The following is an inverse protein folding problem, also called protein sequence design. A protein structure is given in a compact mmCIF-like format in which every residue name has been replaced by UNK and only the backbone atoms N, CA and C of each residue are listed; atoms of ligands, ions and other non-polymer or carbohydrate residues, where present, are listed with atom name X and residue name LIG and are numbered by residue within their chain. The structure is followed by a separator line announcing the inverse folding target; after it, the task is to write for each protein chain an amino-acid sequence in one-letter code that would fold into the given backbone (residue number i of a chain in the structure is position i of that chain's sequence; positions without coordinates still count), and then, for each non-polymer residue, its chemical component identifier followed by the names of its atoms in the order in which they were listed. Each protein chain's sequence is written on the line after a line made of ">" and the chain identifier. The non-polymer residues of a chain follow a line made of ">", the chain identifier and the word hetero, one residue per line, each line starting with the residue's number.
data_IF_769219183977
#
_entry.id   IF_769219183977
#
_cell.length_a   1.000
_cell.length_b   1.000
_cell.length_c   1.000
_cell.angle_alpha   90.00
_cell.angle_beta   90.00
_cell.angle_gamma   90.00
#
_symmetry.space_group_name_H-M   'P 1'
#
loop_
_entity.id
_entity.type
_entity.pdbx_description
1 polymer ?
#
# COMPACT_ATOMS: atom_id res chain seq x y z
N UNK A 1 -46.21 21.04 7.20
CA UNK A 1 -44.76 21.38 6.57
C UNK A 1 -44.45 22.22 7.45
N UNK A 2 -43.25 21.87 8.10
CA UNK A 2 -42.16 23.20 9.09
C UNK A 2 -41.75 23.82 8.62
N UNK A 3 -42.02 24.97 8.78
CA UNK A 3 -41.47 25.96 8.37
C UNK A 3 -39.88 26.28 8.91
N UNK A 4 -38.88 26.40 8.20
CA UNK A 4 -37.38 26.57 8.82
C UNK A 4 -37.40 27.58 9.64
N UNK A 5 -36.45 27.20 11.15
CA UNK A 5 -36.59 28.63 11.58
C UNK A 5 -35.36 29.46 11.33
N UNK A 6 -35.62 30.62 11.21
CA UNK A 6 -34.70 31.94 11.01
C UNK A 6 -32.96 31.40 10.90
N UNK A 7 -32.58 31.05 11.80
CA UNK A 7 -31.09 30.47 12.32
C UNK A 7 -30.68 29.07 11.19
N UNK A 8 -31.75 28.29 10.64
CA UNK A 8 -31.79 27.44 9.94
C UNK A 8 -31.31 27.64 8.53
N UNK A 9 -32.17 28.49 7.68
CA UNK A 9 -31.90 29.49 6.61
C UNK A 9 -31.07 30.02 6.68
N UNK A 10 -30.14 30.79 7.69
CA UNK A 10 -28.97 31.48 7.96
C UNK A 10 -28.04 30.85 7.57
N UNK A 11 -28.06 29.77 8.62
CA UNK A 11 -26.99 28.58 8.54
C UNK A 11 -26.71 28.16 7.25
N UNK A 12 -27.99 27.47 6.60
CA UNK A 12 -27.90 26.92 5.01
C UNK A 12 -27.28 28.26 3.81
N UNK A 13 -27.53 29.23 3.88
CA UNK A 13 -27.81 30.25 3.40
C UNK A 13 -25.80 30.43 3.21
N UNK A 14 -25.40 30.23 4.41
CA UNK A 14 -23.46 30.63 4.42
C UNK A 14 -22.59 29.38 4.31
N UNK A 15 -23.61 28.31 4.42
CA UNK A 15 -22.92 27.33 3.47
C UNK A 15 -23.21 27.20 2.24
N UNK A 16 -24.11 27.49 1.29
CA UNK A 16 -24.39 27.79 0.00
C UNK A 16 -23.47 28.69 -0.22
N UNK A 17 -23.16 30.11 0.16
CA UNK A 17 -22.26 31.39 -0.25
C UNK A 17 -20.66 30.59 -0.24
N UNK A 18 -20.37 29.57 0.96
CA UNK A 18 -18.70 29.15 1.30
C UNK A 18 -18.61 28.27 0.02
N UNK A 19 -19.56 27.23 -0.67
CA UNK A 19 -19.66 26.16 -1.68
C UNK A 19 -19.19 26.87 -3.03
N UNK A 20 -20.17 28.07 -3.10
CA UNK A 20 -20.07 28.81 -4.38
C UNK A 20 -18.77 29.25 -4.06
N UNK A 21 -17.62 30.20 -3.24
CA UNK A 21 -16.62 30.62 -2.97
C UNK A 21 -15.51 29.79 -3.47
N UNK A 22 -15.76 28.52 -2.55
CA UNK A 22 -14.76 27.36 -2.83
C UNK A 22 -14.23 26.92 -4.01
N UNK A 23 -15.22 26.47 -4.78
CA UNK A 23 -15.12 25.45 -6.02
C UNK A 23 -14.18 26.38 -6.92
N UNK A 24 -14.19 27.75 -7.13
CA UNK A 24 -13.09 28.70 -7.77
C UNK A 24 -11.79 28.73 -7.26
N UNK A 25 -11.51 28.85 -5.81
CA UNK A 25 -10.55 28.62 -4.51
C UNK A 25 -9.77 27.48 -5.24
N UNK A 26 -10.40 26.45 -5.05
CA UNK A 26 -9.88 24.83 -5.21
C UNK A 26 -9.06 24.65 -6.54
N UNK A 27 -9.92 25.18 -7.98
CA UNK A 27 -9.71 24.79 -8.98
C UNK A 27 -8.40 25.76 -9.17
N UNK A 28 -8.31 27.16 -8.63
CA UNK A 28 -7.23 28.02 -8.65
C UNK A 28 -5.86 27.14 -8.38
N UNK A 29 -6.34 26.52 -7.00
CA UNK A 29 -5.48 26.13 -5.99
C UNK A 29 -4.55 24.99 -7.04
N UNK A 30 -5.99 24.11 -7.93
CA UNK A 30 -5.20 23.29 -8.18
C UNK A 30 -4.56 23.38 -9.56
N UNK A 31 -5.27 24.43 -10.33
CA UNK A 31 -3.64 25.17 -11.37
C UNK A 31 -3.00 25.33 -11.50
N UNK A 32 -2.69 26.29 -10.14
CA UNK A 32 -1.22 27.05 -9.65
C UNK A 32 -0.57 25.52 -9.32
N UNK A 33 -0.95 24.30 -8.83
CA UNK A 33 -0.24 23.32 -8.50
C UNK A 33 0.41 22.82 -9.86
N UNK A 34 -0.74 22.63 -10.49
CA UNK A 34 -0.01 22.36 -12.20
C UNK A 34 1.01 22.94 -12.92
N UNK A 35 0.63 24.57 -12.68
CA UNK A 35 1.89 25.02 -13.49
C UNK A 35 3.44 24.85 -12.55
N UNK A 36 3.53 25.04 -11.08
CA UNK A 36 4.49 24.49 -10.20
C UNK A 36 4.97 23.23 -10.61
N UNK A 37 4.45 22.30 -10.99
CA UNK A 37 4.69 20.76 -11.34
C UNK A 37 4.81 20.80 -12.78
N UNK A 38 4.84 21.18 -13.75
CA UNK A 38 5.17 22.07 -14.89
C UNK A 38 6.56 22.53 -14.55
N UNK A 39 7.13 23.65 -14.11
CA UNK A 39 7.91 24.33 -13.42
C UNK A 39 8.99 23.34 -13.30
N UNK A 40 8.62 22.38 -11.79
CA UNK A 40 9.69 21.37 -11.55
C UNK A 40 10.00 20.15 -12.52
N UNK A 41 9.46 20.15 -13.78
CA UNK A 41 9.43 19.17 -14.54
C UNK A 41 10.79 19.50 -15.91
N UNK A 42 11.71 20.54 -15.55
CA UNK A 42 12.68 20.86 -16.07
C UNK A 42 13.95 20.30 -14.69
N UNK A 43 13.51 20.30 -13.97
CA UNK A 43 15.03 19.46 -13.18
C UNK A 43 14.70 18.33 -12.16
N UNK A 44 12.92 18.11 -12.15
CA UNK A 44 12.42 16.88 -11.23
C UNK A 44 12.08 15.46 -12.23
N UNK A 45 12.74 14.35 -12.23
CA UNK A 45 12.38 13.36 -13.09
C UNK A 45 11.26 12.95 -13.03
N UNK A 46 10.49 12.77 -11.87
CA UNK A 46 9.16 12.62 -11.04
C UNK A 46 7.83 13.81 -12.07
N UNK A 47 8.53 14.72 -11.50
CA UNK A 47 7.77 15.90 -12.21
C UNK A 47 7.33 15.85 -14.03
N UNK A 48 8.40 15.53 -14.37
CA UNK A 48 8.99 15.55 -15.74
C UNK A 48 7.78 14.22 -16.19
N UNK A 49 8.14 13.18 -15.62
CA UNK A 49 7.09 11.56 -15.98
C UNK A 49 5.60 12.34 -16.05
N UNK A 50 5.30 12.76 -14.99
CA UNK A 50 3.86 13.22 -14.36
C UNK A 50 2.97 13.84 -15.21
N UNK A 51 4.18 15.12 -15.78
CA UNK A 51 3.62 16.11 -16.97
C UNK A 51 3.90 15.19 -18.76
N UNK A 52 5.03 14.36 -18.53
CA UNK A 52 4.67 13.90 -20.18
C UNK A 52 3.62 13.08 -20.22
N UNK A 53 3.16 12.61 -19.41
CA UNK A 53 2.32 10.91 -19.56
C UNK A 53 0.92 11.70 -19.36
N UNK A 54 0.76 12.97 -18.56
CA UNK A 54 -0.65 14.03 -18.92
C UNK A 54 -0.89 14.12 -20.36
N UNK A 55 0.10 14.62 -20.68
CA UNK A 55 -0.13 14.80 -22.67
C UNK A 55 -0.89 13.78 -23.27
N UNK A 56 -0.40 12.32 -22.89
CA UNK A 56 -1.14 11.06 -23.44
C UNK A 56 -2.64 10.78 -22.89
N UNK A 57 -2.92 11.73 -21.66
CA UNK A 57 -3.74 10.39 -21.83
C UNK A 57 -5.36 10.73 -22.44
N UNK A 58 -5.40 12.43 -23.09
CA UNK A 58 -6.39 12.00 -24.47
C UNK A 58 -6.62 10.94 -25.34
N UNK A 59 -5.37 10.77 -25.53
CA UNK A 59 -4.34 9.86 -27.11
C UNK A 59 -5.38 8.37 -26.42
N UNK A 60 -4.93 7.92 -24.96
CA UNK A 60 -4.90 6.58 -24.35
C UNK A 60 -6.28 6.69 -24.62
N UNK A 61 -7.11 7.34 -23.83
CA UNK A 61 -8.40 7.28 -23.79
C UNK A 61 -9.23 7.25 -25.33
N UNK A 62 -8.82 7.82 -26.64
CA UNK A 62 -9.47 7.83 -27.26
C UNK A 62 -9.03 6.14 -28.12
N UNK A 63 -8.29 6.02 -27.65
CA UNK A 63 -7.55 4.79 -28.62
C UNK A 63 -7.99 3.28 -27.58
N UNK A 64 -8.60 3.57 -26.58
CA UNK A 64 -8.74 2.15 -25.85
C UNK A 64 -10.03 2.16 -24.79
N UNK A 65 -10.73 3.67 -24.88
CA UNK A 65 -12.47 3.41 -24.11
C UNK A 65 -13.18 3.06 -25.17
N UNK A 66 -14.12 1.98 -25.09
CA UNK A 66 -15.16 1.18 -26.49
C UNK A 66 -16.42 1.87 -25.32
N UNK A 67 -16.85 2.92 -26.29
CA UNK A 67 -18.38 3.83 -25.43
C UNK A 67 -19.12 2.44 -25.50
N UNK A 68 -19.48 1.68 -25.84
CA UNK A 68 -19.81 0.35 -25.61
C UNK A 68 -20.31 -0.05 -24.61
N UNK A 69 -18.97 -0.32 -24.14
CA UNK A 69 -18.27 -1.04 -22.98
C UNK A 69 -18.76 -0.48 -21.41
N UNK A 70 -19.28 -1.57 -20.76
CA UNK A 70 -19.60 -1.23 -19.23
C UNK A 70 -17.88 -0.85 -18.74
N UNK A 71 -17.78 0.08 -18.10
CA UNK A 71 -16.66 0.64 -17.37
C UNK A 71 -16.65 0.44 -15.72
N UNK A 72 -15.71 -0.33 -14.98
CA UNK A 72 -15.88 0.31 -13.64
C UNK A 72 -14.26 0.90 -13.45
N UNK A 73 -14.40 2.14 -12.79
CA UNK A 73 -13.05 3.17 -12.87
C UNK A 73 -13.09 2.74 -11.34
N UNK A 74 -11.44 2.55 -11.13
CA UNK A 74 -10.90 2.48 -9.88
C UNK A 74 -9.63 3.18 -9.93
N UNK A 75 -9.51 4.52 -8.93
CA UNK A 75 -8.12 4.92 -8.82
C UNK A 75 -7.64 4.86 -7.69
N UNK A 76 -5.94 4.61 -7.83
CA UNK A 76 -5.15 4.44 -6.84
C UNK A 76 -3.90 5.62 -7.27
N UNK A 77 -3.79 6.32 -6.30
CA UNK A 77 -2.73 7.62 -6.50
C UNK A 77 -1.59 7.33 -6.67
N UNK A 78 -0.98 5.79 -5.85
CA UNK A 78 0.52 5.69 -6.17
C UNK A 78 0.28 4.04 -6.19
N UNK A 79 1.55 3.67 -6.42
CA UNK A 79 1.70 2.00 -6.10
C UNK A 79 0.82 1.45 -4.99
N UNK A 80 1.39 1.83 -3.81
CA UNK A 80 0.48 1.12 -2.01
C UNK A 80 -0.59 1.37 -2.05
N UNK A 81 -1.49 2.81 -2.59
CA UNK A 81 -3.09 2.55 -2.49
C UNK A 81 -3.27 1.48 -3.72
N UNK A 82 -2.06 1.27 -5.08
CA UNK A 82 -3.05 0.32 -6.08
C UNK A 82 -2.92 -1.33 -5.50
N UNK A 83 -1.97 -1.58 -4.89
CA UNK A 83 -1.50 -2.93 -4.18
C UNK A 83 -2.93 -2.88 -3.07
N UNK A 84 -3.80 -2.07 -2.36
CA UNK A 84 -4.83 -1.96 -1.59
C UNK A 84 -6.25 -2.46 -2.69
N UNK A 85 -5.75 -2.11 -4.14
CA UNK A 85 -7.65 -2.03 -4.55
C UNK A 85 -7.12 -3.26 -5.54
N UNK A 86 -5.99 -3.52 -5.32
CA UNK A 86 -5.85 -4.69 -6.52
C UNK A 86 -6.47 -6.32 -6.45
N UNK A 87 -6.75 -6.59 -5.26
CA UNK A 87 -7.80 -7.75 -4.55
C UNK A 87 -8.97 -7.52 -5.41
N UNK A 88 -9.92 -6.54 -4.95
CA UNK A 88 -11.18 -5.93 -5.73
C UNK A 88 -11.05 -6.40 -7.55
N UNK A 89 -9.59 -5.66 -7.62
CA UNK A 89 -9.95 -5.34 -9.05
C UNK A 89 -9.49 -7.00 -9.81
N UNK A 90 -9.29 -8.09 -9.09
CA UNK A 90 -9.00 -9.42 -9.11
C UNK A 90 -9.77 -10.26 -9.20
N UNK A 91 -10.70 -9.84 -7.92
CA UNK A 91 -11.95 -10.45 -7.88
C UNK A 91 -13.32 -9.96 -8.77
N UNK A 92 -12.90 -8.96 -9.17
CA UNK A 92 -14.39 -8.27 -10.08
C UNK A 92 -14.01 -9.15 -11.58
N UNK A 93 -12.55 -9.05 -12.47
CA UNK A 93 -12.62 -9.55 -13.12
C UNK A 93 -12.51 -10.79 -13.46
N UNK A 94 -12.54 -11.67 -12.23
CA UNK A 94 -12.96 -13.52 -12.19
C UNK A 94 -14.51 -13.26 -11.94
N UNK A 95 -15.33 -12.33 -11.39
CA UNK A 95 -16.22 -13.04 -10.64
C UNK A 95 -17.44 -11.99 -11.73
N UNK A 96 -17.06 -11.01 -13.06
CA UNK A 96 -17.99 -10.08 -13.12
C UNK A 96 -17.28 -9.50 -14.59
N UNK A 97 -16.64 -10.65 -15.72
CA UNK A 97 -15.94 -10.41 -17.03
C UNK A 97 -16.56 -9.71 -17.70
N UNK A 98 -17.86 -9.56 -17.42
CA UNK A 98 -18.78 -8.27 -18.47
C UNK A 98 -18.45 -6.83 -17.83
N UNK A 99 -17.69 -6.17 -17.03
CA UNK A 99 -17.18 -5.08 -16.70
C UNK A 99 -15.90 -5.31 -17.10
N UNK A 100 -15.48 -3.80 -18.45
CA UNK A 100 -13.85 -3.14 -18.11
C UNK A 100 -13.43 -2.82 -17.15
N UNK A 101 -12.55 -2.87 -16.59
CA UNK A 101 -11.53 -2.12 -16.09
C UNK A 101 -10.49 -0.72 -16.09
N UNK A 102 -11.20 0.28 -16.11
CA UNK A 102 -10.80 1.61 -16.31
C UNK A 102 -9.47 1.84 -14.61
N UNK A 103 -8.24 1.82 -14.74
CA UNK A 103 -7.39 2.02 -13.80
C UNK A 103 -6.50 3.29 -14.02
N UNK A 104 -6.88 4.39 -12.94
CA UNK A 104 -5.75 5.31 -13.00
C UNK A 104 -5.17 5.50 -12.17
N UNK A 105 -4.01 6.72 -11.85
CA UNK A 105 -2.71 6.80 -11.23
C UNK A 105 -2.94 8.31 -10.94
N UNK A 106 -2.08 8.77 -10.07
CA UNK A 106 -2.21 10.51 -9.94
C UNK A 106 -0.45 10.04 -9.74
N UNK A 107 0.42 9.49 -9.12
CA UNK A 107 1.57 9.76 -9.30
C UNK A 107 2.15 8.74 -9.96
N UNK A 108 3.79 9.18 -10.69
CA UNK A 108 4.38 8.06 -11.65
C UNK A 108 4.91 6.84 -11.19
N UNK A 109 5.23 6.43 -9.64
CA UNK A 109 5.50 5.14 -8.88
C UNK A 109 4.22 4.20 -9.35
N UNK A 110 3.10 5.02 -8.94
CA UNK A 110 1.99 3.16 -9.57
C UNK A 110 2.13 3.64 -11.46
N UNK A 111 1.98 4.49 -11.80
CA UNK A 111 1.86 4.46 -13.50
C UNK A 111 2.50 3.45 -13.89
N UNK A 112 3.74 4.37 -13.66
CA UNK A 112 5.38 3.54 -14.75
C UNK A 112 5.51 2.16 -14.14
N UNK A 113 4.61 1.34 -13.16
CA UNK A 113 5.00 -0.12 -12.93
C UNK A 113 3.95 -0.51 -13.36
N UNK A 114 2.51 0.20 -13.40
CA UNK A 114 1.30 -0.45 -13.82
C UNK A 114 0.67 -0.30 -15.17
N UNK A 115 1.18 0.49 -16.00
CA UNK A 115 0.67 1.22 -17.04
C UNK A 115 0.33 0.14 -18.30
N UNK A 116 0.74 -1.49 -17.97
CA UNK A 116 0.75 -2.53 -18.86
C UNK A 116 0.14 -3.49 -17.93
N UNK A 117 -0.58 -3.41 -16.84
CA UNK A 117 -1.07 -4.07 -15.76
C UNK A 117 -2.73 -5.02 -16.84
N UNK A 118 -2.63 -6.43 -16.74
CA UNK A 118 -2.92 -7.01 -17.63
C UNK A 118 -4.52 -7.25 -17.12
N UNK A 119 -4.86 -7.14 -15.87
CA UNK A 119 -6.02 -6.81 -15.42
C UNK A 119 -7.21 -5.55 -15.82
N UNK A 120 -6.91 -4.59 -16.44
CA UNK A 120 -6.81 -3.30 -16.21
C UNK A 120 -7.27 -2.83 -18.06
N UNK A 121 -8.52 -2.94 -18.45
CA UNK A 121 -8.33 -3.06 -20.13
C UNK A 121 -7.89 -1.86 -20.36
N UNK A 122 -7.62 -0.05 -19.53
CA UNK A 122 -7.17 1.30 -19.81
C UNK A 122 -6.53 1.43 -18.33
N UNK A 123 -5.10 1.91 -18.58
CA UNK A 123 -4.69 2.52 -17.66
C UNK A 123 -4.10 3.92 -18.29
N UNK A 124 -4.20 5.01 -17.16
CA UNK A 124 -3.45 6.20 -17.56
C UNK A 124 -3.75 7.14 -16.35
N UNK A 125 -3.31 8.08 -16.16
CA UNK A 125 -2.92 8.62 -15.15
C UNK A 125 -4.37 9.80 -15.00
N UNK A 126 -4.82 10.16 -14.02
CA UNK A 126 -6.00 10.73 -13.66
C UNK A 126 -5.49 11.99 -14.24
N UNK A 127 -6.26 13.00 -15.06
CA UNK A 127 -6.40 14.43 -15.25
C UNK A 127 -6.58 15.36 -14.03
N UNK A 128 -5.87 16.18 -13.98
CA UNK A 128 -5.68 16.85 -13.36
C UNK A 128 -7.30 17.72 -12.63
N UNK A 129 -7.40 17.54 -11.25
CA UNK A 129 -8.98 18.00 -10.89
C UNK A 129 -9.50 19.30 -11.11
N UNK A 130 -9.52 19.69 -12.24
CA UNK A 130 -10.25 20.93 -12.63
C UNK A 130 -11.54 20.82 -13.69
N UNK A 131 -12.80 21.91 -13.84
CA UNK A 131 -13.87 21.55 -13.91
C UNK A 131 -14.19 21.22 -15.53
N UNK A 132 -13.34 21.47 -16.54
CA UNK A 132 -13.04 21.32 -17.69
C UNK A 132 -12.89 19.85 -18.05
N UNK A 133 -11.50 19.60 -17.13
CA UNK A 133 -10.87 18.23 -17.58
C UNK A 133 -11.48 17.25 -16.87
N UNK A 134 -12.09 17.29 -15.92
CA UNK A 134 -13.19 16.23 -15.13
C UNK A 134 -14.78 15.85 -15.46
N UNK A 135 -15.16 17.31 -16.86
CA UNK A 135 -16.22 16.68 -17.48
C UNK A 135 -16.05 16.29 -18.48
N UNK A 136 -14.84 16.58 -19.35
CA UNK A 136 -14.32 15.82 -20.22
C UNK A 136 -14.11 14.61 -20.17
N UNK A 137 -13.23 14.08 -18.92
CA UNK A 137 -13.43 12.75 -18.81
C UNK A 137 -14.09 11.86 -18.50
N UNK A 138 -14.83 12.44 -17.54
CA UNK A 138 -16.14 11.46 -17.15
C UNK A 138 -17.40 11.43 -18.75
N UNK A 139 -17.46 12.70 -19.56
CA UNK A 139 -18.10 12.37 -20.74
C UNK A 139 -17.81 11.14 -21.67
N UNK A 140 -16.55 10.94 -21.18
CA UNK A 140 -15.74 10.04 -22.70
C UNK A 140 -15.86 8.97 -21.25
N UNK A 141 -15.68 8.62 -20.44
CA UNK A 141 -15.45 7.32 -19.59
C UNK A 141 -16.69 6.52 -19.50
N UNK A 142 -17.79 7.52 -19.09
CA UNK A 142 -19.37 7.57 -18.34
C UNK A 142 -18.95 6.13 -17.61
N UNK A 143 -18.42 6.32 -16.34
CA UNK A 143 -18.11 4.66 -15.93
C UNK A 143 -19.78 4.43 -14.99
N UNK A 144 -19.75 2.90 -14.81
CA UNK A 144 -21.20 2.40 -14.30
C UNK A 144 -20.98 2.81 -12.57
N UNK A 145 -19.57 2.61 -12.13
CA UNK A 145 -19.27 3.20 -10.96
C UNK A 145 -17.91 3.92 -10.40
N UNK A 146 -17.71 4.57 -9.87
CA UNK A 146 -16.21 4.96 -9.47
C UNK A 146 -15.89 4.19 -7.68
N UNK A 147 -14.50 3.91 -8.07
CA UNK A 147 -13.57 3.26 -6.58
C UNK A 147 -12.48 3.96 -6.14
N UNK A 148 -12.26 4.76 -5.37
CA UNK A 148 -11.44 5.75 -5.29
C UNK A 148 -10.67 4.94 -3.80
N UNK A 149 -9.22 4.32 -3.51
CA UNK A 149 -8.75 3.72 -2.85
C UNK A 149 -7.84 5.01 -1.69
N UNK A 150 -8.07 4.68 -0.28
CA UNK A 150 -7.77 5.52 0.91
C UNK A 150 -7.88 6.95 0.63
N UNK A 151 -7.02 7.93 0.41
CA UNK A 151 -7.54 9.07 0.80
C UNK A 151 -7.36 10.03 -0.29
N UNK A 152 -8.51 10.12 -1.12
CA UNK A 152 -8.56 10.03 -2.89
C UNK A 152 -9.94 11.40 -2.55
N UNK A 153 -9.32 12.52 -2.01
CA UNK A 153 -10.30 13.24 -1.93
C UNK A 153 -10.83 14.85 -3.20
N UNK A 154 -10.76 14.08 -4.20
CA UNK A 154 -10.60 14.72 -5.47
C UNK A 154 -12.43 15.81 -5.60
N UNK A 155 -12.30 16.87 -5.13
CA UNK A 155 -13.61 17.78 -5.03
C UNK A 155 -14.18 18.12 -6.36
N UNK A 156 -13.55 18.18 -7.24
CA UNK A 156 -14.38 17.98 -8.76
C UNK A 156 -14.85 17.12 -9.32
N UNK A 157 -14.11 15.96 -9.12
CA UNK A 157 -14.41 14.53 -9.65
C UNK A 157 -15.74 14.44 -8.70
N UNK A 158 -14.97 14.22 -7.42
CA UNK A 158 -16.43 13.63 -6.23
C UNK A 158 -17.90 14.46 -6.76
N UNK A 159 -17.95 16.05 -6.80
CA UNK A 159 -18.87 16.70 -6.88
C UNK A 159 -19.10 16.35 -8.47
N UNK A 160 -19.16 16.23 -9.57
CA UNK A 160 -19.46 15.83 -10.96
C UNK A 160 -19.93 14.52 -11.23
N UNK A 161 -19.04 13.49 -10.53
CA UNK A 161 -20.28 12.28 -9.97
C UNK A 161 -21.13 12.08 -9.65
N UNK A 162 -21.40 12.94 -8.13
CA UNK A 162 -22.63 12.80 -7.55
C UNK A 162 -23.60 13.38 -8.45
N UNK A 163 -23.44 14.50 -9.35
CA UNK A 163 -24.19 15.41 -9.76
C UNK A 163 -24.77 14.54 -10.84
N UNK A 164 -23.78 13.36 -11.51
CA UNK A 164 -24.12 12.84 -12.63
C UNK A 164 -25.03 11.41 -11.94
N UNK A 165 -24.83 11.39 -10.78
CA UNK A 165 -25.72 9.98 -9.97
C UNK A 165 -24.70 8.79 -10.54
N UNK A 166 -23.55 8.81 -10.79
CA UNK A 166 -22.47 7.59 -10.84
C UNK A 166 -22.15 7.53 -9.16
N UNK A 167 -22.19 6.20 -8.67
CA UNK A 167 -21.99 5.54 -7.72
C UNK A 167 -20.75 6.14 -7.49
N UNK A 168 -20.36 6.27 -6.54
CA UNK A 168 -18.72 6.28 -6.15
C UNK A 168 -18.61 5.96 -4.85
N UNK A 169 -17.37 5.25 -4.25
CA UNK A 169 -17.37 4.66 -3.65
C UNK A 169 -15.57 5.01 -2.65
N UNK A 170 -15.49 5.13 -1.49
CA UNK A 170 -13.91 4.92 -1.28
C UNK A 170 -13.71 4.00 -0.21
N UNK A 171 -12.96 2.91 -0.37
CA UNK A 171 -12.01 1.25 0.16
C UNK A 171 -10.85 1.85 0.74
N UNK A 172 -11.26 1.00 1.74
CA UNK A 172 -9.79 0.66 2.55
C UNK A 172 -8.97 2.66 3.67
N UNK A 173 -10.31 2.86 3.45
CA UNK A 173 -10.01 4.49 4.05
C UNK A 173 -9.77 4.75 5.58
N UNK A 174 -8.56 5.21 5.59
CA UNK A 174 -8.18 5.55 7.66
C UNK A 174 -8.59 6.81 7.63
N UNK A 175 -9.05 7.23 8.91
CA UNK A 175 -9.55 8.61 8.77
C UNK A 175 -8.85 8.96 10.18
N UNK A 176 -7.92 10.03 10.58
CA UNK A 176 -7.37 10.11 12.02
C UNK A 176 -7.82 11.92 12.21
N UNK A 177 -7.97 12.35 13.74
CA UNK A 177 -8.77 13.29 14.41
C UNK A 177 -7.61 14.59 13.66
N UNK A 178 -6.46 14.30 13.21
CA UNK A 178 -5.73 15.61 13.06
C UNK A 178 -6.04 15.69 11.38
N UNK A 179 -6.21 15.12 10.64
CA UNK A 179 -6.94 15.56 9.11
C UNK A 179 -7.77 16.70 8.94
N UNK A 180 -8.17 17.29 8.33
CA UNK A 180 -8.12 18.99 7.94
C UNK A 180 -9.55 18.43 7.83
N UNK A 181 -10.35 17.58 7.25
CA UNK A 181 -12.06 17.86 7.98
C UNK A 181 -12.31 17.68 9.24
N UNK A 182 -11.75 17.10 10.50
CA UNK A 182 -12.11 17.55 11.80
C UNK A 182 -11.92 18.45 12.59
N UNK A 183 -11.00 19.69 11.35
CA UNK A 183 -10.55 20.77 12.48
C UNK A 183 -11.49 21.76 12.20
N UNK A 184 -11.88 22.25 13.03
CA UNK A 184 -12.60 23.32 13.48
C UNK A 184 -12.68 24.76 12.30
N UNK A 185 -11.62 24.70 11.87
CA UNK A 185 -11.21 25.72 10.81
C UNK A 185 -11.86 25.16 9.14
N UNK A 186 -11.64 24.03 9.19
CA UNK A 186 -11.58 23.13 7.74
C UNK A 186 -12.67 22.24 7.45
N UNK A 187 -13.57 22.05 9.01
CA UNK A 187 -14.92 20.97 9.41
C UNK A 187 -15.71 21.34 7.94
N UNK A 188 -15.82 22.31 7.39
CA UNK A 188 -16.86 22.90 6.60
C UNK A 188 -16.62 21.85 5.31
N UNK A 189 -15.29 21.51 4.75
CA UNK A 189 -15.14 20.67 3.72
C UNK A 189 -15.35 19.19 3.74
N UNK A 190 -16.04 18.75 5.03
CA UNK A 190 -16.70 17.61 5.21
C UNK A 190 -17.70 17.42 4.25
N UNK A 191 -18.28 18.36 3.90
CA UNK A 191 -19.75 17.94 3.16
C UNK A 191 -18.86 17.09 1.56
N UNK A 192 -17.85 17.32 1.37
CA UNK A 192 -17.34 16.43 -0.04
C UNK A 192 -17.34 14.82 0.39
N UNK A 193 -17.64 14.29 1.79
CA UNK A 193 -17.39 13.36 1.69
C UNK A 193 -19.33 12.88 1.85
N UNK A 194 -19.67 13.56 1.75
CA UNK A 194 -21.35 13.02 1.27
C UNK A 194 -21.58 12.88 -0.07
N UNK A 195 -20.69 13.32 -0.55
CA UNK A 195 -20.97 13.00 -2.44
C UNK A 195 -20.60 11.49 -2.92
N UNK A 196 -19.77 10.79 -1.58
CA UNK A 196 -19.53 9.19 -1.66
C UNK A 196 -20.75 8.67 -1.69
N UNK A 197 -21.06 7.26 -2.48
CA UNK A 197 -22.11 7.05 -2.28
C UNK A 197 -22.21 5.29 -0.80
N UNK A 198 -20.82 5.04 -0.85
CA UNK A 198 -20.12 4.47 0.63
C UNK A 198 -19.06 4.67 0.34
N UNK A 199 -18.49 5.03 1.96
CA UNK A 199 -17.03 4.74 2.76
C UNK A 199 -17.17 3.64 3.24
N UNK A 200 -15.68 2.98 2.87
CA UNK A 200 -15.33 1.74 3.32
C UNK A 200 -14.06 1.39 4.36
N UNK A 201 -14.24 1.55 5.86
CA UNK A 201 -13.10 2.21 6.36
C UNK A 201 -12.22 0.85 7.05
N UNK A 202 -11.29 1.01 7.51
CA UNK A 202 -10.49 0.20 7.98
C UNK A 202 -10.99 -0.33 9.19
N UNK A 203 -11.48 0.95 10.01
CA UNK A 203 -11.69 0.33 11.49
C UNK A 203 -12.91 1.38 11.89
N UNK A 204 -13.14 1.16 13.07
CA UNK A 204 -14.55 1.89 14.06
C UNK A 204 -13.79 3.05 14.51
N UNK A 205 -12.48 3.30 14.64
CA UNK A 205 -12.16 4.98 15.10
C UNK A 205 -12.61 5.86 13.82
N UNK A 206 -12.05 5.08 13.03
CA UNK A 206 -12.64 5.83 11.55
C UNK A 206 -14.15 6.14 11.51
N UNK A 207 -14.92 4.95 11.91
CA UNK A 207 -16.12 5.35 11.61
C UNK A 207 -16.73 6.23 12.03
N UNK A 208 -16.36 6.00 13.36
CA UNK A 208 -16.96 7.38 14.61
C UNK A 208 -16.78 8.62 14.53
N UNK A 209 -15.23 8.86 14.26
CA UNK A 209 -14.64 10.47 13.56
C UNK A 209 -15.76 11.01 11.95
N UNK A 210 -16.22 9.82 11.46
CA UNK A 210 -16.76 10.18 10.57
C UNK A 210 -18.38 10.86 10.46
N UNK A 211 -18.79 9.93 11.85
CA UNK A 211 -20.08 9.97 12.00
C UNK A 211 -20.13 11.22 12.79
N UNK A 212 -19.41 11.55 13.82
CA UNK A 212 -18.72 12.86 14.36
C UNK A 212 -19.17 14.09 13.36
N UNK A 213 -19.07 14.10 12.80
CA UNK A 213 -19.34 15.28 11.43
C UNK A 213 -20.00 15.27 9.99
N UNK A 214 -21.36 14.03 10.69
CA UNK A 214 -22.41 13.62 10.23
C UNK A 214 -22.71 13.15 8.88
N UNK A 215 -21.58 12.15 8.55
CA UNK A 215 -21.19 11.45 7.58
C UNK A 215 -21.62 9.87 7.99
N UNK A 216 -22.74 9.28 7.61
CA UNK A 216 -23.12 7.70 8.01
C UNK A 216 -23.47 6.48 7.16
N UNK A 217 -23.36 6.88 5.77
CA UNK A 217 -22.71 6.01 5.03
C UNK A 217 -21.45 5.09 4.54
N UNK A 218 -21.23 4.55 6.36
CA UNK A 218 -20.13 3.68 5.82
C UNK A 218 -19.57 2.97 7.09
N UNK A 219 -19.17 1.68 5.90
CA UNK A 219 -18.87 0.14 6.91
C UNK A 219 -17.39 -0.15 7.06
N UNK A 220 -17.26 -0.47 8.19
CA UNK A 220 -16.03 -1.08 8.61
C UNK A 220 -15.99 -2.28 7.75
N UNK A 221 -14.49 -2.39 7.16
CA UNK A 221 -14.30 -3.63 6.35
C UNK A 221 -13.27 -3.93 6.16
N UNK A 222 -12.38 -3.64 7.33
CA UNK A 222 -10.66 -3.75 7.22
C UNK A 222 -10.11 -3.09 6.30
N UNK A 223 -8.53 -3.69 5.96
CA UNK A 223 -7.84 -3.68 4.63
C UNK A 223 -7.17 -4.47 4.37
N UNK A 224 -8.11 -4.53 2.57
CA UNK A 224 -7.63 -4.85 1.47
C UNK A 224 -5.89 -6.15 1.62
N UNK A 225 -4.91 -5.31 2.13
CA UNK A 225 -3.69 -5.18 2.15
C UNK A 225 -3.72 -6.87 3.06
N UNK A 226 -4.15 -7.20 4.02
CA UNK A 226 -4.39 -8.61 4.71
C UNK A 226 -4.92 -9.50 3.72
N UNK A 227 -6.04 -9.18 2.69
CA UNK A 227 -6.41 -10.41 1.82
C UNK A 227 -5.64 -10.38 0.83
N UNK A 228 -4.63 -9.46 0.22
CA UNK A 228 -3.28 -9.56 -0.94
C UNK A 228 -2.18 -10.08 -0.46
N UNK A 229 -1.73 -10.31 0.69
CA UNK A 229 -1.15 -11.06 1.60
C UNK A 229 -0.92 -12.49 1.47
N UNK A 230 -2.67 -12.78 2.06
CA UNK A 230 -3.29 -14.06 2.06
C UNK A 230 -3.10 -14.66 0.39
N UNK A 231 -3.19 -14.26 -0.50
CA UNK A 231 -3.32 -14.35 -2.20
C UNK A 231 -2.34 -14.57 -2.03
N UNK A 232 -1.25 -13.90 -2.15
CA UNK A 232 0.07 -14.29 -2.57
C UNK A 232 0.69 -15.63 -1.65
N UNK A 233 0.37 -15.59 -0.99
CA UNK A 233 0.83 -16.91 0.30
C UNK A 233 0.38 -17.98 -0.36
N UNK A 234 -1.27 -17.90 -0.69
CA UNK A 234 -2.21 -19.10 -1.29
C UNK A 234 -1.45 -19.78 -2.83
N UNK A 235 -0.56 -18.58 -2.99
CA UNK A 235 -0.51 -19.05 -4.47
C UNK A 235 1.05 -19.60 -4.83
N UNK A 236 1.73 -19.56 -3.87
CA UNK A 236 2.82 -20.14 -3.54
C UNK A 236 3.38 -19.94 -4.24
N UNK A 237 4.84 -18.86 -4.95
CA UNK A 237 5.86 -19.14 -5.59
C UNK A 237 6.98 -19.55 -5.09
N UNK A 238 7.69 -20.91 -6.08
CA UNK A 238 8.98 -21.51 -5.84
C UNK A 238 9.73 -20.71 -6.25
N UNK A 239 10.46 -20.56 -5.20
CA UNK A 239 12.25 -19.77 -5.51
C UNK A 239 13.21 -20.84 -5.05
N UNK A 240 13.90 -21.60 -6.19
CA UNK A 240 14.58 -22.81 -6.00
C UNK A 240 16.04 -22.25 -5.35
N UNK A 241 15.92 -21.02 -5.96
CA UNK A 241 18.06 -20.44 -5.26
C UNK A 241 17.60 -20.07 -4.04
N UNK A 242 16.13 -19.72 -2.74
CA UNK A 242 16.12 -19.25 -1.67
C UNK A 242 16.28 -20.97 -0.40
N UNK A 243 15.45 -21.73 -1.48
CA UNK A 243 15.32 -23.00 -1.03
C UNK A 243 16.61 -23.86 -0.75
N UNK A 244 17.33 -23.66 -2.18
CA UNK A 244 18.85 -23.88 -1.77
C UNK A 244 19.65 -23.74 -0.54
N UNK A 245 19.70 -22.15 -0.47
CA UNK A 245 20.24 -21.31 0.15
C UNK A 245 19.84 -21.29 1.70
N UNK A 246 18.89 -21.68 2.22
CA UNK A 246 17.80 -21.40 3.28
C UNK A 246 18.23 -22.87 4.03
N UNK A 247 17.97 -24.33 2.96
CA UNK A 247 18.12 -25.15 3.49
C UNK A 247 16.76 -25.63 4.39
N UNK A 248 16.02 -25.30 4.37
CA UNK A 248 14.54 -25.39 5.53
C UNK A 248 14.37 -26.62 5.11
N UNK A 249 13.89 -27.23 6.38
CA UNK A 249 13.60 -28.97 6.60
C UNK A 249 14.71 -29.81 5.79
N UNK A 250 15.76 -29.30 5.93
CA UNK A 250 17.07 -30.23 6.19
C UNK A 250 17.64 -30.30 7.32
N UNK A 251 17.79 -31.21 7.60
CA UNK A 251 18.72 -31.37 8.99
C UNK A 251 20.06 -30.32 9.41
N UNK A 252 20.27 -29.99 8.36
CA UNK A 252 21.83 -28.55 8.60
C UNK A 252 21.35 -27.50 8.22
N UNK A 253 19.90 -27.35 8.82
CA UNK A 253 19.03 -25.81 8.26
C UNK A 253 19.84 -24.70 9.59
N UNK A 254 20.29 -23.98 9.26
CA UNK A 254 20.59 -22.99 10.11
C UNK A 254 19.01 -21.87 10.01
N UNK A 255 19.46 -21.00 10.97
CA UNK A 255 18.44 -20.05 11.35
C UNK A 255 18.32 -19.06 10.53
N UNK A 256 17.44 -18.13 9.47
CA UNK A 256 17.32 -17.35 8.29
C UNK A 256 16.60 -16.47 8.98
N UNK A 257 17.61 -15.39 8.78
CA UNK A 257 16.65 -13.84 9.11
C UNK A 257 16.77 -13.69 7.30
N UNK A 258 15.41 -13.11 7.02
CA UNK A 258 15.31 -12.22 5.98
C UNK A 258 14.70 -10.78 6.36
N UNK A 259 16.07 -9.77 5.87
CA UNK A 259 15.76 -8.75 5.75
C UNK A 259 15.16 -7.53 4.60
N UNK A 260 13.56 -7.35 4.27
CA UNK A 260 12.43 -6.84 3.55
C UNK A 260 12.72 -5.36 3.45
N UNK A 261 13.07 -4.96 2.25
CA UNK A 261 13.01 -3.30 2.30
C UNK A 261 13.71 -2.61 3.32
N UNK A 262 15.69 -3.47 3.08
CA UNK A 262 16.34 -3.29 4.08
C UNK A 262 17.13 -1.19 3.57
N UNK A 263 17.84 -0.58 4.52
CA UNK A 263 17.92 0.63 4.07
C UNK A 263 19.55 0.40 5.12
N UNK A 264 20.58 1.48 4.60
CA UNK A 264 21.83 1.70 5.73
C UNK A 264 21.49 1.96 7.15
N UNK A 265 20.53 2.68 7.51
CA UNK A 265 20.67 2.68 9.30
C UNK A 265 19.65 1.57 9.35
N UNK A 266 18.91 0.44 8.60
CA UNK A 266 18.87 -0.77 9.71
C UNK A 266 20.14 -1.92 9.31
N UNK A 267 21.09 -1.94 8.25
CA UNK A 267 21.94 -2.43 8.26
C UNK A 267 23.41 -2.10 9.69
N UNK A 268 23.06 -0.98 9.94
CA UNK A 268 23.84 -0.63 11.15
C UNK A 268 23.29 -1.39 12.29
N UNK A 269 21.78 -1.53 12.49
CA UNK A 269 21.16 -2.22 13.71
C UNK A 269 21.99 -3.92 13.94
N UNK A 270 21.23 -4.32 12.57
CA UNK A 270 21.70 -5.87 12.61
C UNK A 270 23.09 -6.44 11.99
N UNK A 271 24.03 -6.02 11.35
CA UNK A 271 25.21 -6.28 10.89
C UNK A 271 25.91 -7.01 12.28
N UNK A 272 26.21 -6.10 13.01
CA UNK A 272 27.24 -6.52 14.33
C UNK A 272 26.82 -7.98 14.65
N UNK A 273 25.34 -8.16 15.15
CA UNK A 273 24.95 -9.07 15.79
C UNK A 273 25.21 -10.38 14.94
N UNK A 274 24.99 -10.48 13.69
CA UNK A 274 25.22 -11.13 12.51
C UNK A 274 26.51 -11.61 12.45
N UNK A 275 27.31 -10.59 12.90
CA UNK A 275 28.87 -11.20 12.69
C UNK A 275 29.18 -11.96 13.36
N UNK A 276 29.08 -11.84 14.72
CA UNK A 276 29.40 -12.29 15.79
C UNK A 276 28.83 -14.04 16.10
N UNK A 277 27.48 -14.30 15.05
CA UNK A 277 26.63 -15.87 15.12
C UNK A 277 26.99 -16.23 13.56
N UNK A 278 27.81 -16.51 13.81
CA UNK A 278 28.61 -17.70 11.95
C UNK A 278 27.33 -18.64 11.94
N UNK A 279 26.49 -19.50 12.88
CA UNK A 279 25.74 -20.18 12.73
C UNK A 279 24.36 -20.06 12.09
N UNK A 280 24.14 -18.80 11.27
CA UNK A 280 22.99 -18.24 11.12
C UNK A 280 23.00 -17.33 9.76
N UNK A 281 21.93 -17.74 8.78
CA UNK A 281 22.05 -17.47 7.04
C UNK A 281 20.93 -16.03 7.37
N UNK A 282 21.40 -14.69 6.65
CA UNK A 282 20.47 -13.56 6.04
C UNK A 282 20.42 -13.74 4.71
N UNK A 283 19.10 -13.27 4.45
CA UNK A 283 18.66 -12.83 3.21
C UNK A 283 18.49 -10.84 3.29
N UNK A 284 18.78 -10.50 2.54
CA UNK A 284 18.52 -8.82 2.40
C UNK A 284 18.24 -8.76 0.90
N UNK A 285 16.51 -8.15 1.39
CA UNK A 285 15.88 -7.20 -0.33
C UNK A 285 16.20 -6.08 0.24
N UNK A 286 17.34 -5.14 -0.38
CA UNK A 286 17.68 -3.50 -0.01
C UNK A 286 16.33 -2.97 -0.81
N UNK A 287 15.48 -1.78 -0.04
CA UNK A 287 14.62 -0.95 -0.56
C UNK A 287 15.32 -0.14 -2.20
N UNK A 288 16.31 -0.12 -2.17
CA UNK A 288 17.14 0.45 -3.35
C UNK A 288 18.08 -0.60 -3.57
N UNK A 289 18.37 -0.65 -4.83
CA UNK A 289 20.19 -1.65 -5.27
C UNK A 289 20.83 -1.58 -6.47
N UNK A 290 20.85 -0.09 -6.84
CA UNK A 290 22.05 0.40 -8.05
C UNK A 290 23.07 -0.23 -7.10
N UNK A 291 23.84 -0.05 -8.29
CA UNK A 291 25.62 -0.54 -8.14
C UNK A 291 26.09 -0.36 -6.90
N UNK A 292 25.81 0.97 -6.64
CA UNK A 292 26.56 1.73 -5.86
C UNK A 292 26.52 0.87 -4.25
N UNK A 293 24.87 0.69 -4.01
CA UNK A 293 23.94 0.24 -2.96
C UNK A 293 24.74 -1.42 -3.00
N UNK A 294 24.60 -2.00 -3.82
CA UNK A 294 24.90 -3.55 -3.93
C UNK A 294 26.38 -3.58 -3.90
N UNK A 295 27.38 -2.78 -4.20
CA UNK A 295 28.57 -2.45 -3.12
C UNK A 295 29.08 -2.83 -1.97
N UNK A 296 28.37 -1.64 -1.43
CA UNK A 296 28.16 -1.26 0.08
C UNK A 296 27.47 -2.46 0.71
N UNK A 297 26.99 -3.33 0.45
CA UNK A 297 26.46 -4.44 1.01
C UNK A 297 27.26 -5.78 1.01
N UNK A 298 27.50 -6.04 -0.47
CA UNK A 298 29.49 -6.62 -0.38
C UNK A 298 30.00 -6.21 0.84
N UNK A 299 30.70 -5.26 0.72
CA UNK A 299 31.50 -4.53 1.19
C UNK A 299 31.44 -4.81 2.97
N UNK A 300 30.49 -4.56 3.57
CA UNK A 300 29.57 -4.58 4.82
C UNK A 300 30.07 -6.20 5.42
N UNK A 301 29.46 -7.08 4.11
CA UNK A 301 29.17 -8.84 4.47
C UNK A 301 30.45 -9.46 3.90
N UNK A 302 31.28 -9.46 3.24
CA UNK A 302 32.40 -9.72 2.61
C UNK A 302 32.05 -11.00 2.25
N UNK A 303 33.44 -12.14 1.70
CA UNK A 303 33.19 -13.04 0.77
C UNK A 303 31.48 -14.04 0.83
N UNK A 304 31.63 -14.03 1.68
CA UNK A 304 30.35 -14.94 1.84
C UNK A 304 28.65 -14.36 1.89
N UNK A 305 28.94 -13.27 0.75
CA UNK A 305 27.71 -12.36 0.43
C UNK A 305 27.16 -11.94 -1.19
N UNK A 306 26.60 -12.82 -1.50
CA UNK A 306 26.28 -13.27 -2.82
C UNK A 306 24.77 -12.79 -3.71
N UNK A 307 25.20 -12.16 -4.66
CA UNK A 307 23.73 -11.04 -4.78
C UNK A 307 22.82 -12.19 -6.02
N UNK A 308 21.58 -12.42 -5.71
CA UNK A 308 20.99 -13.30 -6.50
C UNK A 308 20.97 -13.24 -8.23
N UNK A 309 21.05 -12.44 -8.26
CA UNK A 309 21.59 -11.96 -10.38
C UNK A 309 22.57 -13.14 -10.37
N UNK A 310 23.84 -12.85 -9.47
CA UNK A 310 24.95 -13.94 -9.53
C UNK A 310 24.73 -15.13 -9.13
N UNK A 311 24.27 -15.41 -8.57
CA UNK A 311 23.30 -16.90 -8.24
C UNK A 311 22.59 -17.81 -9.23
N UNK A 312 21.82 -17.03 -9.82
CA UNK A 312 20.91 -17.26 -10.87
C UNK A 312 22.21 -17.93 -12.24
N UNK A 313 23.29 -17.16 -12.42
CA UNK A 313 24.33 -18.21 -13.54
C UNK A 313 24.67 -19.18 -12.69
N UNK A 314 25.39 -18.93 -11.67
CA UNK A 314 25.81 -20.42 -10.61
C UNK A 314 25.01 -20.25 -9.48
N UNK A 315 24.41 -21.16 -10.00
CA UNK A 315 23.67 -22.17 -8.64
C UNK A 315 24.45 -22.57 -7.53
N UNK A 316 25.74 -23.33 -7.53
CA UNK A 316 26.70 -23.53 -6.43
C UNK A 316 27.10 -22.40 -5.37
N UNK A 317 26.86 -21.05 -5.57
CA UNK A 317 27.50 -20.15 -5.19
C UNK A 317 26.69 -19.83 -3.41
N UNK A 318 25.36 -19.82 -3.55
CA UNK A 318 24.52 -19.98 -2.70
C UNK A 318 24.80 -21.32 -1.57
N UNK A 319 25.90 -22.27 -1.97
CA UNK A 319 26.26 -23.55 -0.35
C UNK A 319 27.07 -22.76 0.49
N UNK A 320 28.03 -22.57 -0.14
CA UNK A 320 28.91 -21.49 1.12
C UNK A 320 28.70 -20.17 1.29
N UNK A 321 27.10 -19.89 0.70
CA UNK A 321 27.14 -18.35 0.75
C UNK A 321 26.59 -18.13 2.45
N UNK A 322 27.16 -17.29 3.37
CA UNK A 322 26.26 -16.80 4.99
C UNK A 322 24.64 -15.85 4.46
N UNK A 323 25.51 -14.39 3.50
CA UNK A 323 24.39 -13.57 3.04
C UNK A 323 23.87 -14.11 1.32
N UNK A 324 22.73 -13.97 1.11
CA UNK A 324 22.09 -13.75 -0.15
C UNK A 324 21.70 -12.62 -0.36
N UNK A 325 22.27 -11.39 -1.21
CA UNK A 325 20.51 -10.11 -1.61
C UNK A 325 20.24 -10.53 -2.73
N UNK A 326 18.72 -9.98 -2.11
CA UNK A 326 17.82 -10.18 -3.55
C UNK A 326 18.01 -9.02 -4.45
N UNK A 327 18.29 -8.50 -5.51
CA UNK A 327 18.90 -7.50 -6.26
C UNK A 327 17.71 -7.67 -7.38
N UNK A 328 16.65 -7.92 -7.10
CA UNK A 328 15.54 -8.05 -8.27
C UNK A 328 13.87 -7.58 -7.86
N UNK A 329 12.95 -7.04 -8.58
CA UNK A 329 12.16 -6.85 -8.02
C UNK A 329 11.16 -7.92 -7.96
N UNK A 330 9.78 -7.79 -7.31
CA UNK A 330 8.78 -8.97 -7.32
C UNK A 330 9.11 -10.24 -6.46
N UNK A 331 10.25 -10.44 -6.10
CA UNK A 331 10.42 -11.36 -5.23
C UNK A 331 9.98 -11.17 -3.88
N UNK A 332 10.42 -10.24 -3.44
CA UNK A 332 10.29 -10.22 -1.70
C UNK A 332 8.96 -10.94 -0.55
N UNK A 333 7.87 -10.33 -1.61
CA UNK A 333 6.52 -11.15 -0.26
C UNK A 333 6.53 -12.33 -0.94
N UNK A 334 7.26 -13.29 -1.51
CA UNK A 334 7.33 -14.18 -1.59
C UNK A 334 8.48 -15.04 -1.12
N UNK A 335 9.70 -14.47 -0.86
CA UNK A 335 10.75 -14.87 -0.67
C UNK A 335 10.30 -15.14 1.31
N UNK A 336 9.81 -14.62 1.80
CA UNK A 336 9.34 -14.71 3.61
C UNK A 336 8.60 -15.95 3.59
N UNK A 337 8.68 -16.73 3.01
CA UNK A 337 8.04 -18.03 2.71
C UNK A 337 8.91 -19.00 3.17
N UNK A 338 10.24 -18.31 3.32
CA UNK A 338 12.19 -19.10 3.04
C UNK A 338 12.62 -18.79 4.47
N UNK A 339 12.04 -17.93 5.36
CA UNK A 339 13.37 -17.67 6.68
C UNK A 339 12.47 -18.00 7.90
N UNK A 340 12.98 -18.33 8.82
CA UNK A 340 12.49 -17.91 10.06
C UNK A 340 11.94 -16.94 10.95
N UNK A 341 12.74 -15.79 10.81
CA UNK A 341 12.79 -14.53 11.07
C UNK A 341 12.65 -13.54 10.17
N UNK A 342 11.62 -12.89 10.07
CA UNK A 342 11.52 -11.27 9.46
C UNK A 342 11.91 -10.33 10.13
N UNK A 343 13.18 -9.55 9.53
CA UNK A 343 13.34 -7.97 9.73
C UNK A 343 12.40 -7.02 8.70
N UNK A 344 11.99 -6.47 9.07
CA UNK A 344 10.85 -5.05 7.95
C UNK A 344 11.69 -3.94 8.37
N UNK A 345 12.46 -3.02 7.12
CA UNK A 345 13.15 -2.32 7.21
C UNK A 345 12.42 -1.01 7.03
N UNK A 346 13.42 0.10 6.93
CA UNK A 346 12.52 1.64 7.09
C UNK A 346 12.06 1.81 8.62
N UNK A 347 11.86 1.37 9.29
CA UNK A 347 11.72 1.35 10.96
C UNK A 347 12.93 2.82 11.46
N UNK A 348 14.32 2.92 10.97
CA UNK A 348 14.85 3.72 11.57
C UNK A 348 15.29 4.97 10.61
N UNK A 349 14.33 5.35 9.76
CA UNK A 349 14.78 6.14 8.55
C UNK A 349 13.39 6.67 7.96
N UNK A 350 12.88 6.49 6.73
CA UNK A 350 12.34 6.89 6.24
C UNK A 350 10.85 6.42 6.47
N UNK A 351 10.15 5.60 7.31
CA UNK A 351 9.29 4.94 7.86
C UNK A 351 9.07 3.46 7.51
N UNK A 352 8.23 2.62 8.51
CA UNK A 352 8.46 1.26 8.05
C UNK A 352 7.58 1.00 7.08
N UNK A 353 7.58 -0.74 6.56
CA UNK A 353 7.10 -1.21 5.24
C UNK A 353 5.90 -1.66 5.52
N UNK A 354 5.71 -2.77 4.91
CA UNK A 354 4.68 -3.61 4.78
C UNK A 354 5.16 -4.74 6.05
N UNK A 355 4.92 -5.24 6.96
CA UNK A 355 5.10 -5.85 7.83
C UNK A 355 4.12 -7.39 8.00
N UNK A 356 3.20 -7.27 7.06
CA UNK A 356 1.51 -8.09 6.48
C UNK A 356 2.43 -9.34 5.84
N UNK A 357 3.36 -8.44 4.78
CA UNK A 357 4.17 -9.39 3.48
C UNK A 357 4.96 -10.59 4.35
N UNK A 358 5.48 -10.26 5.67
CA UNK A 358 6.03 -11.32 6.62
C UNK A 358 5.48 -12.22 7.57
N UNK A 359 4.47 -11.55 8.00
CA UNK A 359 3.53 -12.13 9.17
C UNK A 359 2.51 -13.08 8.73
N UNK A 360 1.87 -13.14 7.10
CA UNK A 360 1.13 -14.17 6.75
C UNK A 360 2.11 -15.61 6.54
N UNK A 361 3.23 -15.44 6.78
CA UNK A 361 3.83 -16.72 6.52
C UNK A 361 4.12 -17.37 8.17
N UNK A 362 3.36 -16.87 9.20
CA UNK A 362 3.63 -17.44 10.48
C UNK A 362 5.14 -17.56 10.85
N UNK A 363 5.96 -16.15 10.95
CA UNK A 363 7.20 -15.79 11.11
C UNK A 363 6.84 -14.68 11.60
N UNK A 364 7.74 -14.51 12.91
CA UNK A 364 7.71 -13.51 13.99
C UNK A 364 8.68 -12.05 12.92
N UNK A 365 8.03 -10.83 13.18
CA UNK A 365 8.40 -10.08 12.45
C UNK A 365 8.85 -8.91 13.73
N UNK A 366 10.37 -8.15 13.98
CA UNK A 366 11.43 -7.63 13.89
C UNK A 366 11.09 -6.06 13.09
N UNK A 367 10.86 -5.36 13.77
CA UNK A 367 10.82 -3.74 12.78
C UNK A 367 10.96 -2.69 13.56
N UNK A 368 11.77 -0.98 13.13
CA UNK A 368 12.30 -0.64 14.29
C UNK A 368 11.16 0.54 14.30
N UNK A 369 11.38 2.16 15.10
CA UNK A 369 10.62 2.62 16.02
C UNK A 369 9.88 3.64 15.50
N UNK A 370 10.25 4.06 14.22
CA UNK A 370 9.07 4.59 13.16
C UNK A 370 8.33 4.17 12.89
N UNK A 371 7.12 3.51 13.41
CA UNK A 371 5.89 2.97 13.35
C UNK A 371 4.81 3.27 13.91
N UNK A 372 5.19 4.47 14.62
CA UNK A 372 3.44 5.38 14.87
C UNK A 372 2.41 5.50 14.19
N UNK A 373 2.47 5.53 12.92
CA UNK A 373 1.50 5.63 11.81
C UNK A 373 0.92 4.60 11.17
N UNK A 374 1.69 3.08 11.82
CA UNK A 374 0.98 1.79 11.12
C UNK A 374 0.22 1.26 12.03
N UNK A 375 -0.79 0.88 12.34
CA UNK A 375 -2.16 0.31 13.50
C UNK A 375 -1.52 -0.86 13.38
N UNK A 376 -1.26 -1.92 12.21
CA UNK A 376 -0.77 -3.24 11.91
C UNK A 376 0.35 -3.39 13.12
N UNK A 377 1.46 -2.74 13.09
CA UNK A 377 2.56 -2.75 13.72
C UNK A 377 2.42 -2.92 15.06
N UNK A 378 1.81 -1.71 15.77
CA UNK A 378 1.17 -2.16 17.45
C UNK A 378 0.35 -3.47 17.26
N UNK A 379 -0.93 -3.40 16.86
CA UNK A 379 -1.19 -4.57 16.91
C UNK A 379 -1.01 -5.56 16.90
N UNK A 380 0.02 -6.19 15.85
CA UNK A 380 0.77 -7.15 16.03
C UNK A 380 1.66 -7.64 17.17
N UNK A 381 2.32 -6.11 17.33
CA UNK A 381 3.17 -6.35 19.08
C UNK A 381 2.46 -6.41 20.35
N UNK A 382 0.79 -6.03 19.96
CA UNK A 382 -0.03 -6.47 21.01
C UNK A 382 -0.17 -8.17 21.35
N UNK A 383 -0.63 -8.95 19.86
CA UNK A 383 -0.75 -10.04 19.91
C UNK A 383 0.38 -10.92 20.24
N UNK A 384 1.50 -10.38 20.43
CA UNK A 384 2.97 -11.09 20.74
C UNK A 384 3.27 -11.57 19.32
N UNK A 385 3.47 -11.19 17.96
CA UNK A 385 4.08 -11.59 16.91
C UNK A 385 5.09 -10.71 15.95
N UNK A 386 5.01 -9.65 16.69
CA UNK A 386 5.96 -7.89 16.02
C UNK A 386 6.60 -7.83 17.36
N UNK A 387 7.94 -7.51 17.10
CA UNK A 387 8.67 -7.39 17.94
C UNK A 387 9.07 -5.64 17.42
N UNK A 388 8.95 -4.53 18.13
CA UNK A 388 9.04 -3.16 17.71
C UNK A 388 10.55 -2.86 18.80
N UNK A 389 11.47 -2.27 17.86
CA UNK A 389 12.89 -2.04 18.28
C UNK A 389 13.22 -0.66 18.40
N UNK A 390 13.91 -0.23 19.21
CA UNK A 390 14.20 1.31 19.51
C UNK A 390 15.82 1.23 18.81
N UNK A 391 16.60 0.11 19.67
CA UNK A 391 18.13 0.32 19.61
C UNK A 391 18.37 -0.99 18.89
N UNK A 392 19.82 -0.81 18.64
CA UNK A 392 20.76 -2.30 18.18
C UNK A 392 20.51 -3.22 19.92
N UNK A 393 20.38 -2.58 20.95
CA UNK A 393 20.43 -3.68 22.31
C UNK A 393 19.40 -4.31 22.45
N UNK A 394 17.94 -3.01 21.74
CA UNK A 394 16.80 -4.07 21.09
C UNK A 394 16.71 -5.28 20.15
N UNK A 395 17.47 -5.22 19.11
CA UNK A 395 17.30 -5.80 18.39
C UNK A 395 18.12 -6.84 18.70
N UNK A 396 19.65 -6.79 19.28
CA UNK A 396 20.31 -7.92 19.86
C UNK A 396 19.39 -8.87 21.25
N UNK A 397 18.34 -8.23 21.68
CA UNK A 397 17.52 -8.75 22.82
C UNK A 397 16.89 -9.96 21.90
N UNK A 398 16.23 -9.29 21.08
CA UNK A 398 15.31 -10.13 20.01
C UNK A 398 15.60 -11.47 19.25
N UNK A 399 17.01 -10.64 18.58
CA UNK A 399 17.90 -11.76 17.56
C UNK A 399 18.32 -12.84 18.45
N UNK A 400 18.55 -13.23 19.88
CA UNK A 400 19.13 -14.00 20.63
C UNK A 400 18.02 -14.83 21.21
N UNK A 401 16.86 -13.77 21.47
CA UNK A 401 15.49 -15.01 21.76
C UNK A 401 14.91 -15.99 20.49
N UNK A 402 15.23 -15.57 19.24
CA UNK A 402 14.56 -15.66 18.00
C UNK A 402 15.38 -16.26 17.24
N UNK A 403 17.08 -16.19 16.93
CA UNK A 403 17.90 -16.56 15.91
C UNK A 403 18.86 -17.61 16.44
N UNK A 404 18.93 -17.95 17.74
CA UNK A 404 19.81 -18.82 18.15
C UNK A 404 19.70 -20.29 17.94
N UNK A 405 20.11 -20.83 17.19
CA UNK A 405 20.23 -22.34 17.06
C UNK A 405 19.99 -22.93 18.00
N UNK A 406 19.24 -23.26 18.91
CA UNK A 406 18.54 -23.45 20.03
C UNK A 406 16.94 -23.92 20.60
N UNK A 407 16.62 -25.20 20.81
CA UNK A 407 15.69 -25.30 20.88
C UNK A 407 14.17 -24.73 21.17
N UNK A 408 14.98 -23.81 22.59
CA UNK A 408 14.44 -22.74 23.21
C UNK A 408 13.93 -21.39 21.95
N UNK A 409 14.95 -21.25 21.06
CA UNK A 409 14.56 -20.29 20.41
C UNK A 409 13.74 -20.94 18.93
N UNK A 410 13.50 -22.24 18.74
CA UNK A 410 13.02 -23.02 18.01
C UNK A 410 11.54 -22.59 18.55
N UNK A 411 10.91 -22.47 19.60
CA UNK A 411 10.03 -22.80 19.93
C UNK A 411 9.56 -21.55 20.17
N UNK A 412 10.20 -20.43 20.64
CA UNK A 412 10.07 -19.35 20.26
C UNK A 412 9.51 -18.51 18.84
N UNK A 413 10.06 -18.94 17.80
CA UNK A 413 9.82 -18.79 16.40
C UNK A 413 8.62 -19.09 16.19
N UNK A 414 8.18 -20.21 16.66
CA UNK A 414 7.37 -21.26 15.91
C UNK A 414 6.05 -20.66 16.91
N UNK A 415 6.22 -20.20 17.91
CA UNK A 415 5.03 -19.96 18.98
C UNK A 415 4.63 -18.33 18.47
N UNK A 416 6.04 -17.32 18.84
CA UNK A 416 5.78 -16.10 18.09
C UNK A 416 4.86 -15.60 16.42
N UNK A 417 5.54 -17.04 15.67
CA UNK A 417 5.43 -16.47 14.50
C UNK A 417 3.75 -17.04 14.19
N UNK A 418 3.18 -17.53 14.50
CA UNK A 418 1.89 -18.54 14.75
C UNK A 418 1.37 -16.95 15.24
N UNK A 419 1.10 -16.42 16.29
CA UNK A 419 0.78 -15.42 16.77
C UNK A 419 0.78 -14.09 15.45
N UNK A 420 1.87 -14.09 14.88
CA UNK A 420 1.68 -13.27 13.39
C UNK A 420 0.83 -14.03 12.74
N UNK A 421 0.66 -14.49 12.45
CA UNK A 421 -0.03 -15.23 11.14
C UNK A 421 -1.59 -15.28 11.67
N UNK A 422 -2.09 -15.84 13.21
CA UNK A 422 -3.11 -15.67 13.59
C UNK A 422 -3.91 -14.23 13.37
N UNK A 423 -2.89 -13.67 13.81
CA UNK A 423 -3.33 -11.35 13.37
C UNK A 423 -3.68 -11.56 12.44
N UNK A 424 -2.73 -11.58 11.19
CA UNK A 424 -3.48 -11.98 9.83
C UNK A 424 -4.33 -12.34 9.47
N UNK A 425 -4.61 -13.52 9.63
CA UNK A 425 -6.38 -14.22 9.95
C UNK A 425 -6.90 -13.61 10.35
N UNK A 426 -6.86 -13.06 11.48
CA UNK A 426 -8.22 -12.20 11.85
C UNK A 426 -8.60 -10.85 11.04
N UNK A 427 -7.94 -10.49 10.28
CA UNK A 427 -8.19 -9.52 9.56
C UNK A 427 -8.07 -9.87 8.10
N UNK A 428 -8.63 -10.73 7.65
CA UNK A 428 -9.34 -11.13 6.11
C UNK A 428 -10.43 -10.89 6.68
N UNK A 429 -10.79 -10.57 4.74
CA UNK A 429 -12.33 -10.49 4.53
C UNK A 429 -13.18 -9.11 3.86
N UNK A 430 -11.93 -7.93 4.00
CA UNK A 430 -11.87 -7.06 3.62
C UNK A 430 -13.12 -6.92 2.32
N UNK A 431 -11.83 -7.08 1.08
CA UNK A 431 -12.38 -7.59 -0.07
C UNK A 431 -13.46 -8.63 -0.66
N UNK A 432 -14.02 -9.23 0.23
CA UNK A 432 -15.42 -9.76 -0.37
C UNK A 432 -16.37 -8.90 0.39
N UNK A 433 -16.64 -8.38 1.80
CA UNK A 433 -17.07 -7.66 2.50
C UNK A 433 -18.08 -6.16 1.67
N UNK A 434 -16.27 -5.58 0.96
CA UNK A 434 -16.30 -4.62 -0.09
C UNK A 434 -17.08 -5.00 -1.44
N UNK A 435 -16.88 -5.85 -2.09
CA UNK A 435 -17.47 -6.65 -3.28
C UNK A 435 -18.77 -6.83 -3.05
N UNK A 436 -19.08 -7.13 -1.80
CA UNK A 436 -20.59 -7.85 -1.71
C UNK A 436 -21.85 -6.96 -2.12
N UNK A 437 -21.27 -5.85 -0.79
CA UNK A 437 -21.85 -4.20 -0.56
C UNK A 437 -22.24 -3.54 -2.06
N UNK A 438 -21.04 -3.89 -2.56
CA UNK A 438 -20.76 -2.95 -4.36
C UNK A 438 -21.71 -3.63 -5.22
N UNK A 439 -21.72 -5.09 -5.34
CA UNK A 439 -22.23 -6.19 -6.38
C UNK A 439 -23.08 -6.90 -6.62
N UNK A 440 -23.08 -7.27 -4.97
CA UNK A 440 -24.05 -8.18 -5.08
C UNK A 440 -25.03 -7.85 -4.09
N UNK A 441 -25.05 -6.82 -4.11
CA UNK A 441 -27.27 -6.06 -3.15
C UNK A 441 -27.59 -4.88 -4.34
N UNK A 442 -27.89 -5.21 -5.25
CA UNK A 442 -28.27 -4.72 -6.75
C UNK A 442 -29.10 -6.04 -6.89
#
# INVERSE_FOLDING_TARGET
>A
MRVPKFKEVKGFMAEACRQMLERPLYSFGISTYRVGVKVASAKNAKAQKLISGHKEIWDILDKKIDPSAKYIWIHAASLGEFEQGRPLIEKLKKERPEYKILLTFFSPSGYEVRKNYDLADCVCYLPFDTPKRVRRFLYKVNPECAIFVKYEFWRNYLEELYRRQIPTYLISAVFRPDQFFFKKRSAWYSYWLRWYTRIFVQNEDSRRLLAGIGVRNVDVCGDTRFDRVADIRSKGREIPLLQRFTRRGLPDHLPVMMVGSSWPADEEVYSGWFEKHPDTRLVIAPHEFDAERLRKIKALFGEGCVLMSEAEKDPSLVDNARVLVIDCFGLLSSAYAYCDVAYVGGGFGAGLHNINEAAVYDVPVIYGPNNSKFIEAREMAEAGGGFPIASKKDFEKAADMLMLNTDSSAEARKETGRKAGDYIRSKLGATDKIYDIIFKKG
#
